data_IF_402135160384
#
_entry.id   IF_402135160384
#
_cell.length_a   1.000
_cell.length_b   1.000
_cell.length_c   1.000
_cell.angle_alpha   90.00
_cell.angle_beta   90.00
_cell.angle_gamma   90.00
#
_symmetry.space_group_name_H-M   'P 1'
#
loop_
_entity.id
_entity.type
_entity.pdbx_description
1 polymer ?
#
# COMPACT_ATOMS: atom_id res chain seq x y z
N UNK A 1 -26.62 -8.12 -12.03
CA UNK A 1 -26.01 -7.63 -12.02
C UNK A 1 -24.50 -7.94 -10.93
N UNK A 2 -23.60 -7.21 -11.38
CA UNK A 2 -21.95 -7.35 -11.06
C UNK A 2 -21.72 -7.16 -9.61
N UNK A 3 -21.78 -7.52 -8.66
CA UNK A 3 -21.53 -7.35 -7.15
C UNK A 3 -20.59 -6.03 -7.47
N UNK A 4 -20.91 -4.88 -6.49
CA UNK A 4 -19.76 -3.87 -6.16
C UNK A 4 -18.70 -4.00 -5.05
N UNK A 5 -18.30 -5.43 -5.09
CA UNK A 5 -16.89 -5.81 -4.97
C UNK A 5 -16.51 -6.60 -5.54
N UNK A 6 -15.25 -6.89 -5.54
CA UNK A 6 -13.97 -8.19 -5.99
C UNK A 6 -13.52 -8.92 -5.13
N UNK A 7 -13.87 -10.02 -5.51
CA UNK A 7 -13.10 -11.02 -4.73
C UNK A 7 -11.53 -12.08 -5.49
N UNK A 8 -10.73 -11.93 -4.62
CA UNK A 8 -9.77 -12.49 -5.65
C UNK A 8 -9.04 -13.71 -4.11
N UNK A 9 -8.68 -15.11 -4.84
CA UNK A 9 -7.84 -16.20 -3.73
C UNK A 9 -6.80 -16.25 -4.42
N UNK A 10 -5.97 -15.87 -3.33
CA UNK A 10 -4.47 -15.90 -3.54
C UNK A 10 -4.04 -16.97 -2.80
N UNK A 11 -2.35 -17.43 -3.21
CA UNK A 11 -2.06 -18.36 -2.10
C UNK A 11 -0.37 -17.17 -2.06
N UNK A 12 -0.02 -17.23 -0.80
CA UNK A 12 0.77 -16.67 -0.02
C UNK A 12 2.39 -17.07 -0.71
N UNK A 13 3.03 -16.61 -1.60
CA UNK A 13 4.21 -17.33 -2.31
C UNK A 13 5.32 -17.27 -1.60
N UNK A 14 6.52 -18.20 -1.97
CA UNK A 14 7.59 -17.88 -1.02
C UNK A 14 8.45 -16.82 -1.60
N UNK A 15 8.09 -15.82 -2.37
CA UNK A 15 8.83 -14.97 -2.88
C UNK A 15 8.15 -13.75 -2.13
N UNK A 16 6.69 -13.79 -1.20
CA UNK A 16 6.07 -12.99 -0.25
C UNK A 16 6.91 -12.59 0.43
N UNK A 17 7.13 -13.60 1.17
CA UNK A 17 7.93 -14.23 2.37
C UNK A 17 8.97 -13.28 2.51
N UNK A 18 8.97 -12.68 3.90
CA UNK A 18 10.55 -12.46 4.07
C UNK A 18 11.27 -13.70 5.38
N UNK A 19 12.43 -13.02 5.72
CA UNK A 19 13.47 -13.89 6.17
C UNK A 19 12.96 -15.14 7.14
N UNK A 20 11.59 -14.93 7.57
CA UNK A 20 10.70 -15.74 8.65
C UNK A 20 10.16 -16.45 8.20
N UNK A 21 9.46 -16.42 6.69
CA UNK A 21 8.75 -17.08 5.65
C UNK A 21 7.32 -15.68 6.11
N UNK A 22 6.86 -15.55 6.76
CA UNK A 22 5.37 -14.50 7.20
C UNK A 22 5.88 -13.35 5.95
N UNK A 23 4.52 -12.87 5.63
CA UNK A 23 4.55 -12.25 3.90
C UNK A 23 5.13 -10.97 4.39
N UNK A 24 5.63 -10.02 3.80
CA UNK A 24 5.95 -8.83 3.65
C UNK A 24 4.86 -7.97 3.35
N UNK A 25 4.47 -6.65 3.90
CA UNK A 25 3.33 -5.84 3.81
C UNK A 25 3.18 -5.43 1.96
N UNK A 26 4.88 -5.07 1.93
CA UNK A 26 4.79 -5.12 0.37
C UNK A 26 4.22 -5.96 -0.81
N UNK A 27 4.51 -7.06 -0.39
CA UNK A 27 3.85 -8.16 -1.13
C UNK A 27 2.46 -7.89 -0.81
N UNK A 28 1.77 -8.02 0.17
CA UNK A 28 0.09 -7.63 0.26
C UNK A 28 -0.12 -6.15 -0.04
N UNK A 29 0.42 -5.07 -0.49
CA UNK A 29 -0.12 -4.13 -1.00
C UNK A 29 0.11 -4.26 -2.55
N UNK A 30 0.91 -5.53 -3.39
CA UNK A 30 0.74 -5.45 -4.95
C UNK A 30 -0.43 -6.59 -5.12
N UNK A 31 -0.94 -7.32 -4.14
CA UNK A 31 -2.47 -8.09 -4.39
C UNK A 31 -3.26 -7.30 -4.21
N UNK A 32 -3.15 -6.47 -3.76
CA UNK A 32 -4.57 -5.11 -3.34
C UNK A 32 -4.64 -4.46 -3.99
N UNK A 33 -3.72 -3.86 -4.92
CA UNK A 33 -3.39 -3.11 -6.31
C UNK A 33 -3.75 -3.95 -7.24
N UNK A 34 -3.67 -5.32 -7.59
CA UNK A 34 -3.67 -5.99 -8.86
C UNK A 34 -5.63 -5.83 -8.48
N UNK A 35 -5.60 -6.47 -6.88
CA UNK A 35 -7.64 -6.89 -7.02
C UNK A 35 -8.24 -5.81 -7.28
N UNK A 36 -7.54 -4.49 -7.06
CA UNK A 36 -8.43 -3.04 -7.30
C UNK A 36 -8.63 -2.95 -9.02
N UNK A 37 -7.30 -3.34 -9.85
CA UNK A 37 -7.57 -2.91 -11.43
C UNK A 37 -8.13 -3.99 -11.92
N UNK A 38 -8.24 -5.25 -11.38
CA UNK A 38 -9.20 -6.40 -11.69
C UNK A 38 -11.04 -5.90 -11.81
N UNK A 39 -10.81 -5.65 -10.37
CA UNK A 39 -12.50 -5.18 -9.84
C UNK A 39 -12.84 -3.75 -10.99
N UNK A 40 -12.03 -3.22 -11.47
CA UNK A 40 -11.96 -1.71 -12.24
C UNK A 40 -12.49 -2.62 -13.44
N UNK A 41 -11.23 -3.50 -14.06
CA UNK A 41 -11.69 -4.35 -15.92
C UNK A 41 -12.88 -4.75 -15.83
N UNK A 42 -13.43 -5.49 -14.22
CA UNK A 42 -14.35 -5.99 -14.44
C UNK A 42 -16.15 -5.24 -14.83
N UNK A 43 -15.99 -4.02 -14.74
CA UNK A 43 -16.81 -2.77 -14.69
C UNK A 43 -16.53 -2.40 -16.07
N UNK A 44 -15.37 -2.80 -16.85
CA UNK A 44 -14.84 -2.12 -18.35
C UNK A 44 -14.08 -1.13 -18.26
N UNK A 45 -13.52 -0.90 -16.82
CA UNK A 45 -12.21 0.62 -16.57
C UNK A 45 -11.43 -0.18 -16.94
N UNK A 46 -10.97 0.05 -17.68
CA UNK A 46 -9.25 -0.64 -17.79
C UNK A 46 -8.40 0.25 -18.45
N UNK A 47 -6.80 0.01 -18.71
CA UNK A 47 -5.91 1.07 -18.92
C UNK A 47 -6.47 1.97 -20.21
N UNK A 48 -6.77 1.07 -20.95
CA UNK A 48 -7.52 2.37 -22.69
C UNK A 48 -8.72 2.86 -22.11
N UNK A 49 -9.70 2.43 -21.38
CA UNK A 49 -10.84 3.36 -20.38
C UNK A 49 -10.16 4.69 -20.12
N UNK A 50 -9.18 4.45 -19.50
CA UNK A 50 -8.50 5.67 -18.65
C UNK A 50 -7.69 6.95 -19.63
N UNK A 51 -7.33 6.14 -20.21
CA UNK A 51 -6.60 7.22 -20.95
C UNK A 51 -7.46 7.89 -22.42
N UNK A 52 -8.75 7.28 -22.45
CA UNK A 52 -9.65 7.61 -23.25
C UNK A 52 -10.42 8.99 -22.63
N UNK A 53 -10.45 8.76 -21.30
CA UNK A 53 -11.40 9.74 -20.42
C UNK A 53 -10.19 10.82 -19.78
N UNK A 54 -8.72 10.66 -19.96
CA UNK A 54 -7.74 11.57 -20.13
C UNK A 54 -7.76 11.28 -18.51
N UNK A 55 -7.43 10.39 -17.56
CA UNK A 55 -7.30 10.36 -15.85
C UNK A 55 -6.71 9.51 -16.10
N UNK A 56 -5.46 9.23 -15.03
CA UNK A 56 -5.13 8.85 -14.30
C UNK A 56 -5.21 8.35 -12.39
N UNK A 57 -5.11 7.44 -12.37
CA UNK A 57 -5.86 7.21 -10.65
C UNK A 57 -4.22 6.86 -9.61
N UNK A 58 -4.11 7.96 -8.72
CA UNK A 58 -2.52 8.14 -7.63
C UNK A 58 -3.14 7.11 -6.75
N UNK A 59 -2.17 6.54 -6.12
CA UNK A 59 -2.30 6.08 -4.82
C UNK A 59 -1.87 7.55 -3.51
N UNK A 60 -2.42 8.02 -3.18
CA UNK A 60 -2.28 9.40 -2.41
C UNK A 60 -1.49 8.65 -1.00
N UNK A 61 -2.42 7.60 -0.08
CA UNK A 61 -2.52 7.43 1.44
C UNK A 61 -2.99 5.95 0.82
N UNK A 62 -2.38 5.29 1.85
CA UNK A 62 -2.93 3.38 2.28
C UNK A 62 -2.09 3.58 4.12
N UNK A 63 -3.18 2.39 4.68
CA UNK A 63 -3.11 2.05 5.56
C UNK A 63 -2.93 0.56 5.70
N UNK A 64 -2.47 -0.01 6.36
CA UNK A 64 -2.85 -1.75 6.09
C UNK A 64 -2.29 -2.35 8.08
N UNK A 65 -3.33 -3.04 8.11
CA UNK A 65 -3.28 -3.96 9.73
C UNK A 65 -3.09 -5.17 9.35
N UNK A 66 -2.33 -5.86 9.79
CA UNK A 66 -2.46 -6.98 10.51
C UNK A 66 -3.12 -7.68 11.56
N UNK A 67 -4.19 -8.38 11.96
CA UNK A 67 -4.63 -9.06 13.08
C UNK A 67 -3.37 -10.47 13.70
N UNK A 68 -3.38 -11.18 12.12
CA UNK A 68 -2.24 -12.35 12.31
C UNK A 68 -1.85 -11.84 10.99
N UNK A 69 -0.50 -11.84 10.95
CA UNK A 69 0.54 -12.02 9.30
C UNK A 69 0.84 -13.15 8.69
N UNK A 70 0.05 -13.57 7.74
CA UNK A 70 0.07 -14.75 6.95
C UNK A 70 1.57 -15.44 6.83
N UNK A 71 1.79 -16.68 6.43
CA UNK A 71 3.38 -17.65 6.25
C UNK A 71 2.78 -17.61 4.87
N UNK A 72 4.02 -17.88 4.38
CA UNK A 72 3.90 -18.69 2.73
C UNK A 72 3.03 -20.10 2.89
N UNK A 73 2.73 -19.91 1.77
CA UNK A 73 2.02 -21.77 1.75
C UNK A 73 0.13 -21.42 1.64
N UNK A 74 -0.06 -20.13 2.73
CA UNK A 74 -1.40 -20.12 3.23
C UNK A 74 -2.18 -19.38 1.76
N UNK A 75 -3.31 -19.78 1.85
CA UNK A 75 -4.70 -19.52 1.00
C UNK A 75 -5.18 -18.72 1.76
N UNK A 76 -5.39 -17.67 1.27
CA UNK A 76 -6.02 -16.64 1.58
C UNK A 76 -7.23 -15.90 0.21
N UNK A 77 -8.65 -15.44 1.20
CA UNK A 77 -9.77 -14.27 0.37
C UNK A 77 -9.34 -12.97 0.60
N UNK A 78 -9.05 -12.40 -1.09
CA UNK A 78 -9.46 -11.05 -0.61
C UNK A 78 -10.46 -10.71 -1.18
N UNK A 79 -10.77 -9.28 -0.59
CA UNK A 79 -12.28 -8.79 -0.66
C UNK A 79 -11.76 -7.54 -0.98
N UNK A 80 -12.02 -6.74 -1.86
CA UNK A 80 -12.18 -5.08 -2.37
C UNK A 80 -13.47 -4.54 -2.55
N UNK A 81 -13.44 -3.31 -1.84
CA UNK A 81 -14.85 -2.42 -2.30
C UNK A 81 -14.73 -0.62 -2.57
N UNK A 82 -14.72 -0.36 -3.89
CA UNK A 82 -14.62 0.92 -3.94
C UNK A 82 -15.66 2.01 -3.57
N UNK A 83 -15.06 2.81 -2.56
CA UNK A 83 -16.61 3.73 -2.29
C UNK A 83 -16.87 5.30 -3.04
N UNK A 84 -18.03 5.36 -3.44
CA UNK A 84 -17.64 6.65 -4.20
C UNK A 84 -17.09 8.00 -3.99
N UNK A 85 -16.43 8.56 -5.29
CA UNK A 85 -15.33 9.38 -4.96
C UNK A 85 -16.11 10.98 -4.61
N UNK A 86 -15.34 11.19 -3.71
CA UNK A 86 -15.31 12.55 -2.68
C UNK A 86 -14.62 13.48 -2.74
N UNK A 87 -14.79 14.56 -3.58
CA UNK A 87 -13.82 15.44 -3.46
C UNK A 87 -12.30 15.14 -3.95
N UNK A 88 -12.37 14.33 -5.18
CA UNK A 88 -10.85 13.90 -5.72
C UNK A 88 -10.48 12.86 -5.11
N UNK A 89 -11.03 12.05 -3.78
CA UNK A 89 -10.59 11.02 -3.34
C UNK A 89 -11.32 9.63 -3.59
N UNK A 90 -11.02 8.74 -3.58
CA UNK A 90 -11.57 7.53 -3.83
C UNK A 90 -11.41 6.73 -2.67
N UNK A 91 -11.59 6.08 -1.50
CA UNK A 91 -11.65 5.02 -0.29
C UNK A 91 -12.23 3.97 -0.84
N UNK A 92 -10.95 3.11 -0.89
CA UNK A 92 -10.93 1.72 -1.34
C UNK A 92 -10.50 0.63 0.11
N UNK A 93 -11.71 0.39 0.18
CA UNK A 93 -11.22 -1.08 1.50
C UNK A 93 -10.74 -2.61 0.75
N UNK A 94 -9.83 -3.00 1.42
CA UNK A 94 -9.68 -4.47 1.05
C UNK A 94 -9.69 -5.29 2.38
N UNK A 95 -10.21 -6.45 2.58
CA UNK A 95 -10.06 -6.92 3.46
C UNK A 95 -9.96 -8.40 3.06
N UNK A 96 -9.34 -9.52 4.18
CA UNK A 96 -8.65 -10.21 4.14
C UNK A 96 -8.78 -11.37 4.86
N UNK A 97 -9.66 -12.47 4.39
CA UNK A 97 -9.85 -13.58 4.97
C UNK A 97 -8.86 -14.62 5.33
N UNK A 98 -8.42 -15.86 5.90
CA UNK A 98 -7.98 -17.28 5.63
C UNK A 98 -8.99 -18.17 5.21
N UNK A 99 -8.01 -19.60 5.58
CA UNK A 99 -8.98 -20.54 4.71
C UNK A 99 -10.20 -20.88 5.65
N UNK A 100 -10.05 -20.46 6.91
CA UNK A 100 -11.23 -20.90 7.66
C UNK A 100 -12.65 -19.52 7.62
N UNK A 101 -12.18 -18.75 6.78
CA UNK A 101 -13.04 -17.37 6.72
C UNK A 101 -12.76 -16.14 8.06
N UNK A 102 -11.46 -16.27 8.57
CA UNK A 102 -11.21 -15.77 9.58
C UNK A 102 -10.38 -14.72 9.12
N UNK A 103 -11.02 -13.29 9.39
CA UNK A 103 -10.57 -11.50 8.54
C UNK A 103 -8.75 -11.18 9.62
N UNK A 104 -8.02 -11.86 8.83
CA UNK A 104 -6.48 -11.92 9.29
C UNK A 104 -5.77 -10.66 9.04
N UNK A 105 -6.70 -9.59 8.19
CA UNK A 105 -5.72 -8.47 7.33
C UNK A 105 -7.43 -6.86 6.98
N UNK A 106 -6.61 -5.92 7.25
CA UNK A 106 -7.08 -4.64 6.34
C UNK A 106 -6.67 -3.99 6.04
N UNK A 107 -7.22 -3.19 4.53
CA UNK A 107 -6.53 -2.02 4.10
C UNK A 107 -7.25 -1.75 3.43
N UNK A 108 -6.67 -0.22 3.78
CA UNK A 108 -7.30 1.40 3.75
C UNK A 108 -6.68 2.44 2.68
N UNK A 109 -7.41 2.75 1.34
CA UNK A 109 -5.93 3.09 0.17
C UNK A 109 -7.12 4.15 0.20
N UNK A 110 -6.35 5.55 -0.30
CA UNK A 110 -6.84 6.68 -0.75
C UNK A 110 -6.54 6.83 -2.09
N UNK A 111 -7.28 6.86 -3.25
CA UNK A 111 -6.88 7.34 -4.46
C UNK A 111 -7.28 8.36 -4.75
N UNK A 112 -6.31 8.85 -5.52
CA UNK A 112 -6.72 10.39 -5.92
C UNK A 112 -6.88 10.46 -7.56
N UNK A 113 -8.06 10.75 -8.13
CA UNK A 113 -8.51 11.15 -9.49
C UNK A 113 -7.58 12.24 -10.40
N UNK A 114 -6.59 12.21 -11.27
CA UNK A 114 -6.61 13.27 -11.57
C UNK A 114 -6.03 13.57 -12.90
N UNK A 115 -6.00 14.70 -13.76
CA UNK A 115 -6.67 15.13 -15.16
C UNK A 115 -5.33 14.87 -15.77
N UNK A 116 -4.85 14.31 -16.48
CA UNK A 116 -3.35 14.32 -17.38
C UNK A 116 -3.27 15.38 -18.37
N UNK A 117 -4.07 16.04 -18.79
CA UNK A 117 -3.97 17.57 -19.95
C UNK A 117 -4.00 18.29 -18.64
N UNK A 118 -4.48 18.71 -17.33
CA UNK A 118 -4.19 19.92 -16.68
C UNK A 118 -3.50 19.93 -15.50
N UNK A 119 -3.24 18.54 -15.17
CA UNK A 119 -2.42 18.18 -14.33
C UNK A 119 -3.08 18.35 -12.53
N UNK A 120 -4.19 18.32 -12.78
CA UNK A 120 -5.05 18.49 -11.67
C UNK A 120 -6.27 17.79 -10.50
N UNK A 121 -6.54 17.59 -9.66
CA UNK A 121 -7.55 16.56 -8.69
C UNK A 121 -8.73 16.82 -9.47
N UNK A 122 -9.32 15.81 -10.43
CA UNK A 122 -10.65 15.90 -10.72
C UNK A 122 -11.48 15.74 -9.31
N UNK A 123 -12.72 16.48 -8.85
CA UNK A 123 -13.58 16.23 -7.93
C UNK A 123 -14.53 15.07 -8.06
N UNK A 124 -15.01 14.39 -9.34
CA UNK A 124 -15.69 13.59 -9.54
C UNK A 124 -15.11 12.82 -10.84
N UNK A 125 -15.38 11.80 -11.05
CA UNK A 125 -15.14 10.15 -12.54
C UNK A 125 -16.05 11.60 -13.44
N UNK A 126 -15.44 11.98 -14.97
CA UNK A 126 -16.22 12.41 -15.76
C UNK A 126 -16.98 11.58 -16.61
N UNK A 127 -17.26 10.16 -15.74
CA UNK A 127 -18.02 9.09 -16.28
C UNK A 127 -18.72 8.39 -15.18
N UNK A 128 -19.87 7.59 -15.49
CA UNK A 128 -21.35 7.14 -15.15
C UNK A 128 -20.78 5.49 -15.37
N UNK A 129 -20.69 4.91 -13.64
CA UNK A 129 -20.54 3.50 -13.99
C UNK A 129 -21.24 2.65 -13.11
N UNK A 130 -22.40 2.24 -13.42
CA UNK A 130 -23.68 1.82 -12.63
C UNK A 130 -22.96 0.47 -11.86
N UNK A 131 -23.18 0.19 -10.63
CA UNK A 131 -22.65 -1.27 -9.60
C UNK A 131 -21.19 -1.25 -9.52
N UNK A 132 -20.45 -0.19 -9.59
CA UNK A 132 -19.06 -0.36 -8.93
C UNK A 132 -19.24 -0.03 -7.59
N UNK A 133 -19.97 1.26 -7.86
CA UNK A 133 -19.22 2.26 -6.49
C UNK A 133 -20.19 2.06 -4.99
N UNK A 134 -19.16 1.72 -3.83
CA UNK A 134 -20.28 1.41 -2.76
C UNK A 134 -20.92 2.89 -1.98
N UNK A 135 -21.88 3.37 -1.51
CA UNK A 135 -22.13 4.55 -0.63
C UNK A 135 -21.64 5.00 0.15
N UNK A 136 -21.45 3.81 1.04
CA UNK A 136 -19.99 4.00 2.14
C UNK A 136 -19.82 2.48 2.62
N UNK A 137 -18.72 2.45 3.03
CA UNK A 137 -17.81 0.93 3.21
C UNK A 137 -17.37 1.71 4.59
N UNK A 138 -18.07 0.89 5.73
CA UNK A 138 -17.84 0.87 7.21
C UNK A 138 -16.06 0.99 8.16
N UNK A 139 -16.09 -0.14 7.05
CA UNK A 139 -14.08 -0.25 7.65
C UNK A 139 -13.09 1.09 7.34
N UNK A 140 -12.31 1.10 8.43
CA UNK A 140 -11.37 2.61 8.37
C UNK A 140 -10.15 2.23 9.30
N UNK A 141 -9.12 2.90 8.40
CA UNK A 141 -7.62 2.70 9.56
C UNK A 141 -6.99 3.98 9.49
N UNK A 142 -6.71 4.36 10.64
CA UNK A 142 -5.71 5.30 10.69
C UNK A 142 -4.96 5.63 10.04
N UNK A 143 -5.08 6.69 8.72
CA UNK A 143 -4.22 7.18 8.08
C UNK A 143 -3.07 8.62 8.36
N UNK A 144 -3.22 8.65 9.31
CA UNK A 144 -2.42 9.74 10.34
C UNK A 144 -0.95 9.33 10.38
N UNK A 145 -0.08 9.68 10.12
CA UNK A 145 1.66 9.34 10.89
C UNK A 145 1.73 10.01 11.91
N UNK A 146 2.08 9.53 12.92
CA UNK A 146 3.00 9.43 13.79
C UNK A 146 3.97 9.89 13.82
N UNK A 147 4.31 10.98 13.31
CA UNK A 147 5.50 11.90 13.16
C UNK A 147 6.37 11.79 14.49
N UNK A 148 7.19 11.49 14.44
CA UNK A 148 8.39 11.44 15.61
C UNK A 148 8.56 13.44 15.83
N UNK A 149 8.96 13.69 16.93
CA UNK A 149 9.48 15.17 17.12
C UNK A 149 11.03 15.10 17.16
N UNK A 150 11.57 13.92 17.31
CA UNK A 150 13.51 13.84 17.80
C UNK A 150 13.91 13.91 16.53
N UNK A 151 15.35 13.85 16.21
CA UNK A 151 16.50 14.16 15.37
C UNK A 151 15.96 12.80 14.37
N UNK A 152 16.30 13.00 12.67
CA UNK A 152 16.09 11.99 12.20
C UNK A 152 17.08 11.39 12.06
N UNK A 153 17.31 10.32 12.15
CA UNK A 153 18.45 9.46 12.00
C UNK A 153 19.03 9.23 10.32
N UNK A 154 19.82 9.53 9.37
CA UNK A 154 19.94 9.12 8.36
C UNK A 154 20.33 7.65 8.27
N UNK A 155 19.74 6.65 7.54
CA UNK A 155 19.50 5.46 7.25
C UNK A 155 20.25 5.38 6.51
N UNK A 156 20.49 5.85 4.87
CA UNK A 156 21.25 5.73 3.94
C UNK A 156 20.82 6.38 2.33
N UNK A 157 21.16 5.91 1.48
CA UNK A 157 20.60 6.46 0.16
C UNK A 157 20.07 5.08 -0.78
N UNK A 158 18.56 5.40 -1.60
CA UNK A 158 18.31 4.04 -2.48
C UNK A 158 18.07 4.75 -3.49
N UNK A 159 18.77 3.85 -4.31
CA UNK A 159 18.47 4.18 -6.00
C UNK A 159 17.37 3.52 -6.56
N UNK A 160 16.56 4.42 -7.32
CA UNK A 160 15.41 3.68 -7.99
C UNK A 160 15.85 2.81 -9.07
N UNK A 161 16.14 1.46 -9.10
CA UNK A 161 17.00 0.54 -9.26
C UNK A 161 15.46 -0.15 -10.89
N UNK A 162 15.78 -0.84 -11.35
CA UNK A 162 14.72 -1.72 -12.56
C UNK A 162 13.96 -2.74 -11.78
N UNK A 163 14.50 -3.39 -10.36
CA UNK A 163 13.87 -4.36 -9.81
C UNK A 163 12.11 -3.09 -8.55
N UNK A 164 12.66 -1.69 -8.32
CA UNK A 164 11.84 -1.39 -7.53
C UNK A 164 10.47 -0.40 -8.41
N UNK A 165 11.11 -0.28 -9.52
CA UNK A 165 10.31 0.67 -10.77
C UNK A 165 9.11 -0.52 -11.49
N UNK A 166 7.85 0.39 -11.65
CA UNK A 166 7.34 -0.41 -12.62
C UNK A 166 7.19 0.49 -14.01
N UNK A 167 5.83 0.16 -14.63
CA UNK A 167 5.70 0.66 -16.07
C UNK A 167 5.62 2.12 -16.16
N UNK A 168 5.20 3.17 -15.03
CA UNK A 168 5.17 3.94 -14.78
C UNK A 168 6.76 4.68 -15.37
N UNK A 169 7.74 4.07 -15.03
CA UNK A 169 9.54 4.27 -14.49
C UNK A 169 9.55 5.08 -13.20
N UNK A 170 8.98 4.62 -12.21
CA UNK A 170 9.64 5.25 -10.89
C UNK A 170 9.34 4.40 -9.59
N UNK A 171 9.35 4.01 -8.80
CA UNK A 171 9.26 3.42 -8.10
C UNK A 171 7.86 3.06 -7.56
N UNK A 172 7.69 1.76 -7.68
CA UNK A 172 6.23 1.29 -7.21
C UNK A 172 5.46 1.77 -6.11
N UNK A 173 4.52 1.87 -5.79
CA UNK A 173 3.98 2.73 -4.29
C UNK A 173 4.49 1.46 -3.24
N UNK A 174 4.52 0.23 -3.75
CA UNK A 174 4.84 -1.22 -2.79
C UNK A 174 5.62 -1.21 -2.07
N UNK A 175 6.93 -0.96 -2.86
CA UNK A 175 8.33 -0.87 -2.90
C UNK A 175 8.79 -0.01 -1.81
N UNK A 176 7.97 1.10 -1.09
CA UNK A 176 8.19 1.92 -0.11
C UNK A 176 8.23 1.26 1.44
N UNK A 177 7.41 0.42 1.25
CA UNK A 177 7.07 -0.81 2.58
C UNK A 177 9.03 -1.61 2.74
N UNK A 178 8.94 -1.61 1.75
CA UNK A 178 10.28 -2.48 1.85
C UNK A 178 11.59 -1.66 2.03
N UNK A 179 11.73 -0.66 1.15
CA UNK A 179 13.11 0.59 1.42
C UNK A 179 12.72 0.54 2.49
N UNK A 180 11.15 1.20 3.50
CA UNK A 180 11.54 1.34 4.68
C UNK A 180 11.47 0.87 5.82
N UNK A 181 11.36 -0.74 5.32
CA UNK A 181 12.26 -1.91 6.36
C UNK A 181 13.43 -2.21 6.39
N UNK A 182 14.02 -1.95 4.84
CA UNK A 182 15.71 -2.00 4.59
C UNK A 182 16.08 -0.36 5.55
N UNK A 183 15.33 0.29 5.90
CA UNK A 183 15.90 1.10 6.60
C UNK A 183 16.53 1.08 8.16
N UNK A 184 15.65 0.68 8.46
CA UNK A 184 15.89 0.22 9.63
C UNK A 184 16.80 -0.40 10.81
N UNK A 185 17.35 -0.59 11.96
CA UNK A 185 18.24 -1.18 12.32
C UNK A 185 17.91 -2.75 11.83
N UNK A 186 18.65 -3.49 11.80
CA UNK A 186 18.55 -5.24 11.93
C UNK A 186 17.81 -6.04 13.05
N UNK A 187 17.96 -5.26 13.74
CA UNK A 187 17.43 -6.33 15.31
C UNK A 187 16.16 -5.52 15.31
N UNK A 188 15.70 -4.43 14.69
CA UNK A 188 14.54 -4.15 14.71
C UNK A 188 13.13 -4.95 14.08
N UNK A 189 13.67 -4.78 12.71
CA UNK A 189 12.95 -5.77 11.76
C UNK A 189 12.53 -7.57 11.98
N UNK A 190 14.30 -7.78 12.99
CA UNK A 190 14.08 -9.28 13.50
C UNK A 190 13.26 -9.69 14.65
N UNK A 191 12.77 -8.30 15.46
CA UNK A 191 11.93 -8.56 16.84
C UNK A 191 10.86 -9.56 16.32
N UNK A 192 10.32 -9.27 15.36
CA UNK A 192 8.90 -9.29 14.46
C UNK A 192 8.84 -9.06 13.30
N UNK A 193 7.49 -9.61 12.31
CA UNK A 193 6.61 -9.02 11.32
C UNK A 193 6.14 -7.37 11.41
N UNK A 194 6.22 -6.89 10.44
CA UNK A 194 5.07 -5.44 10.34
C UNK A 194 3.52 -5.97 10.79
N UNK A 195 3.44 -5.43 11.56
CA UNK A 195 1.87 -5.76 12.12
C UNK A 195 0.75 -4.34 11.38
N UNK A 196 1.18 -3.39 11.61
CA UNK A 196 0.80 -2.13 11.35
C UNK A 196 1.81 -1.09 10.33
N UNK A 197 1.09 -0.53 9.26
CA UNK A 197 1.63 0.17 8.53
C UNK A 197 0.69 1.51 8.21
N UNK A 198 1.09 2.39 7.98
CA UNK A 198 0.44 3.89 7.27
C UNK A 198 1.26 4.42 6.60
N UNK A 199 1.22 4.79 5.03
CA UNK A 199 2.54 5.65 4.18
C UNK A 199 1.02 6.56 3.26
N UNK A 200 1.95 7.68 3.32
CA UNK A 200 1.71 8.59 1.97
C UNK A 200 2.98 9.44 1.41
N UNK A 201 2.16 9.22 0.45
CA UNK A 201 2.93 9.66 -0.84
C UNK A 201 2.63 10.95 -1.45
N UNK A 202 4.05 11.42 -1.90
CA UNK A 202 4.18 12.77 -1.96
C UNK A 202 5.14 12.77 -3.47
N UNK A 203 5.68 12.26 -3.84
CA UNK A 203 6.77 12.49 -4.88
C UNK A 203 7.32 11.27 -5.48
N UNK A 204 6.74 11.32 -6.67
CA UNK A 204 7.28 9.61 -7.39
C UNK A 204 9.20 10.18 -7.35
N UNK A 205 9.99 8.74 -7.20
CA UNK A 205 11.13 8.67 -7.70
C UNK A 205 11.73 8.23 -8.89
N UNK A 206 11.98 8.54 -9.97
CA UNK A 206 12.16 8.61 -11.26
C UNK A 206 13.69 7.08 -11.14
N UNK A 207 13.49 6.60 -12.56
CA UNK A 207 14.12 5.41 -12.78
C UNK A 207 15.35 5.54 -12.78
N UNK A 208 16.44 5.33 -12.17
CA UNK A 208 17.72 5.93 -12.30
C UNK A 208 18.40 6.84 -11.09
N UNK A 209 17.26 7.71 -10.68
CA UNK A 209 17.42 8.64 -9.37
C UNK A 209 17.68 8.17 -8.19
N UNK A 210 17.74 8.88 -7.18
CA UNK A 210 18.27 8.50 -5.75
C UNK A 210 16.94 9.55 -4.83
N UNK A 211 17.15 8.62 -3.53
CA UNK A 211 16.20 9.02 -2.63
C UNK A 211 17.00 8.72 -1.43
N UNK A 212 17.51 9.97 -0.24
CA UNK A 212 17.73 9.87 0.98
C UNK A 212 16.38 9.39 1.77
N UNK A 213 16.39 8.88 2.85
CA UNK A 213 15.65 7.79 3.87
C UNK A 213 16.61 7.87 5.19
N UNK A 214 15.52 8.50 6.21
CA UNK A 214 15.53 9.10 7.03
C UNK A 214 14.20 7.98 7.84
N UNK A 215 15.04 7.45 9.53
CA UNK A 215 13.78 6.94 10.62
C UNK A 215 13.91 8.02 11.67
N UNK A 216 13.31 7.72 12.72
CA UNK A 216 13.14 8.11 14.03
C UNK A 216 12.43 7.05 15.13
N UNK A 217 12.37 6.71 16.05
CA UNK A 217 11.61 6.14 16.96
C UNK A 217 10.47 6.63 17.51
N UNK A 218 9.43 6.16 17.67
CA UNK A 218 7.96 6.97 18.41
C UNK A 218 7.89 5.93 19.35
N UNK A 219 6.94 6.36 19.92
CA UNK A 219 6.27 5.20 21.19
C UNK A 219 5.95 3.86 21.03
N UNK A 220 5.22 3.33 20.06
CA UNK A 220 5.06 2.07 19.62
C UNK A 220 5.37 1.30 18.23
N UNK A 221 6.30 2.14 17.34
CA UNK A 221 6.80 2.06 16.70
C UNK A 221 7.74 3.34 15.70
N UNK A 222 8.04 2.97 14.10
CA UNK A 222 9.20 3.96 13.56
C UNK A 222 8.35 5.09 12.41
N UNK A 223 8.60 5.73 12.90
CA UNK A 223 8.45 6.94 11.91
C UNK A 223 10.10 6.64 10.51
N UNK A 224 9.29 7.22 9.46
CA UNK A 224 10.28 6.99 7.91
C UNK A 224 9.98 7.83 7.34
N UNK A 225 11.35 9.01 6.62
CA UNK A 225 10.83 9.55 5.61
C UNK A 225 12.02 9.65 3.96
N UNK A 226 11.57 9.59 3.61
CA UNK A 226 12.43 9.20 2.14
C UNK A 226 12.32 10.94 1.06
N UNK A 227 13.56 11.30 0.82
CA UNK A 227 13.72 12.85 0.45
C UNK A 227 14.35 12.22 -0.64
N UNK A 228 13.98 12.99 -1.97
CA UNK A 228 14.22 12.76 -3.11
C UNK A 228 14.88 14.96 -3.95
N UNK A 229 15.51 14.48 -4.03
CA UNK A 229 16.14 16.35 -4.72
C UNK A 229 15.52 17.05 -3.35
N UNK A 230 15.83 16.78 -2.44
CA UNK A 230 15.85 17.68 -1.08
C UNK A 230 14.11 17.97 -0.95
N UNK A 231 13.31 17.28 -1.53
CA UNK A 231 11.58 17.38 -1.22
C UNK A 231 11.16 15.62 -0.34
N UNK A 232 10.54 15.71 -0.33
CA UNK A 232 9.63 14.51 0.31
C UNK A 232 9.12 13.60 -0.73
N UNK A 233 9.27 12.50 -0.41
CA UNK A 233 9.05 11.54 -1.52
C UNK A 233 7.84 11.15 -0.89
N UNK A 234 7.83 9.82 0.37
CA UNK A 234 6.87 9.10 1.15
C UNK A 234 7.78 9.95 2.72
N UNK A 235 6.76 9.37 3.16
CA UNK A 235 6.25 9.28 4.62
C UNK A 235 5.83 8.35 5.06
N UNK A 236 6.58 7.42 6.26
CA UNK A 236 5.81 5.98 6.73
C UNK A 236 6.16 5.93 8.40
N UNK A 237 4.62 5.47 8.99
CA UNK A 237 4.94 4.80 10.19
C UNK A 237 4.69 3.19 9.87
N UNK A 238 5.81 2.76 11.19
CA UNK A 238 5.44 1.34 11.03
C UNK A 238 5.58 0.61 12.00
N UNK A 239 4.47 -0.64 12.25
CA UNK A 239 5.09 -1.03 13.86
C UNK A 239 4.75 -2.63 13.70
N UNK A 240 5.36 -3.03 14.54
CA UNK A 240 6.03 -4.49 14.36
C UNK A 240 5.45 -5.13 15.80
N UNK A 241 5.28 -6.32 15.54
CA UNK A 241 4.56 -7.63 16.49
C UNK A 241 5.81 -7.00 17.65
N UNK A 242 5.51 -7.41 18.99
CA UNK A 242 6.75 -7.67 20.01
C UNK A 242 6.66 -9.11 20.03
N UNK A 243 8.29 -10.02 19.77
CA UNK A 243 8.55 -11.14 19.27
C UNK A 243 7.74 -12.22 20.08
N UNK A 244 7.14 -13.07 19.44
CA UNK A 244 6.84 -14.26 19.72
C UNK A 244 7.76 -14.95 19.47
N UNK A 245 8.91 -15.36 19.95
CA UNK A 245 10.00 -16.58 19.43
C UNK A 245 9.01 -17.48 18.95
N UNK A 246 8.92 -17.73 18.21
CA UNK A 246 8.15 -19.22 17.43
C UNK A 246 8.87 -20.37 17.01
N UNK A 247 9.15 -21.22 18.14
CA UNK A 247 10.12 -22.10 18.08
C UNK A 247 9.15 -23.16 17.43
N UNK A 248 8.90 -22.87 16.21
CA UNK A 248 8.66 -24.15 15.04
C UNK A 248 9.94 -24.42 14.08
N UNK A 249 10.83 -24.65 14.26
CA UNK A 249 11.46 -25.37 13.18
C UNK A 249 10.80 -26.43 13.12
#
# INVERSE_FOLDING_TARGET
MEPNYYVENITVMNADGDFSGRMKPSAFLRYMEQAAMDHARAFGMDDKFFREHGVSLLVGKQALKFERVPFRGEKLTLTTRAERCRRGSIKRITTVTDADGVQIATADCRWIMVSLAEVHILRQPPWTVEGFWNDSVEEELPLRLHKCKEDLIRAGEWTANYSLCDLNGHINNAFYLDIACDALPLDVVRKGPVTFSSINYHREVPLGEKMEVFYSPSEQGWYLIGKHNGQTSFECYLEFSAGETDRQR
#
